data_IF_444687512965
#
_entry.id   IF_444687512965
#
_cell.length_a   1.000
_cell.length_b   1.000
_cell.length_c   1.000
_cell.angle_alpha   90.00
_cell.angle_beta   90.00
_cell.angle_gamma   90.00
#
_symmetry.space_group_name_H-M   'P 1'
#
loop_
_entity.id
_entity.type
_entity.pdbx_description
1 polymer ?
#
# COMPACT_ATOMS: atom_id res chain seq x y z
N UNK A 1 54.70 -2.66 22.35
CA UNK A 1 53.26 -3.09 22.06
C UNK A 1 52.57 -2.93 20.38
N UNK A 2 52.12 -3.71 19.28
CA UNK A 2 52.15 -3.99 18.50
C UNK A 2 50.85 -2.55 17.84
N UNK A 3 51.56 -1.82 17.15
CA UNK A 3 50.99 -0.85 16.04
C UNK A 3 49.54 -1.46 15.89
N UNK A 4 48.52 -0.87 16.31
CA UNK A 4 46.98 -1.74 15.74
C UNK A 4 46.76 -1.38 14.42
N UNK A 5 46.63 -2.38 13.47
CA UNK A 5 46.36 -2.74 12.53
C UNK A 5 44.87 -1.42 12.09
N UNK A 6 45.63 -0.28 10.94
CA UNK A 6 44.76 0.39 10.63
C UNK A 6 43.79 0.05 9.44
N UNK A 7 42.54 -0.05 9.95
CA UNK A 7 41.27 -0.26 9.42
C UNK A 7 40.98 0.78 8.31
N UNK A 8 41.14 0.35 7.09
CA UNK A 8 41.07 1.20 6.36
C UNK A 8 38.95 1.23 6.11
N UNK A 9 38.74 2.61 5.28
CA UNK A 9 37.75 3.20 5.56
C UNK A 9 36.96 2.20 4.74
N UNK A 10 36.74 1.60 4.11
CA UNK A 10 36.16 0.68 2.73
C UNK A 10 36.23 -0.39 3.54
N UNK A 11 36.51 -0.90 4.95
CA UNK A 11 36.61 -2.16 5.88
C UNK A 11 34.91 -2.32 6.58
N UNK A 12 34.87 -0.45 6.58
CA UNK A 12 33.28 -0.86 7.55
C UNK A 12 32.23 -1.16 6.55
N UNK A 13 31.61 -2.25 7.04
CA UNK A 13 30.29 -1.90 6.66
C UNK A 13 29.56 -1.42 7.21
N UNK A 14 28.60 -0.56 6.04
CA UNK A 14 27.32 0.60 7.05
C UNK A 14 26.27 0.12 7.53
N UNK A 15 25.97 0.40 9.14
CA UNK A 15 25.25 -0.21 9.72
C UNK A 15 23.81 0.73 9.61
N UNK A 16 24.22 1.98 9.23
CA UNK A 16 23.25 3.16 8.94
C UNK A 16 23.14 4.43 8.16
N UNK A 17 22.09 4.89 7.39
CA UNK A 17 22.12 5.76 6.96
C UNK A 17 21.22 6.58 7.31
N UNK A 18 21.79 7.85 7.54
CA UNK A 18 20.90 8.96 7.91
C UNK A 18 20.98 10.29 7.28
N UNK A 19 19.29 11.11 7.15
CA UNK A 19 19.72 12.33 6.86
C UNK A 19 20.17 12.96 7.90
N UNK A 20 20.69 14.58 8.09
CA UNK A 20 21.12 14.97 8.88
C UNK A 20 20.20 15.99 9.14
N UNK A 21 18.79 16.12 10.04
CA UNK A 21 17.60 16.64 10.63
C UNK A 21 18.10 18.52 10.98
N UNK A 22 19.19 17.86 11.92
CA UNK A 22 19.64 19.32 12.99
C UNK A 22 21.25 19.26 13.22
N UNK A 23 21.42 20.56 13.57
CA UNK A 23 22.49 20.56 14.49
C UNK A 23 22.26 21.39 15.67
N UNK A 24 22.51 21.34 16.95
CA UNK A 24 22.77 21.99 18.36
C UNK A 24 23.73 22.32 18.85
N UNK A 25 24.78 23.68 18.82
CA UNK A 25 25.95 23.66 19.33
C UNK A 25 25.84 24.04 20.62
N UNK A 26 26.53 23.35 22.08
CA UNK A 26 25.83 24.37 23.01
C UNK A 26 27.32 24.18 23.97
N UNK A 27 28.39 24.96 24.04
CA UNK A 27 29.46 24.86 24.55
C UNK A 27 30.38 23.81 23.48
N UNK A 28 30.94 23.60 24.15
CA UNK A 28 32.37 22.21 23.19
C UNK A 28 31.38 21.28 22.67
N UNK A 29 30.17 20.84 23.35
CA UNK A 29 29.29 19.87 22.77
C UNK A 29 28.41 19.85 20.90
N UNK A 30 28.41 19.21 20.19
CA UNK A 30 27.60 19.12 19.19
C UNK A 30 26.66 17.76 19.52
N UNK A 31 25.49 18.74 19.11
CA UNK A 31 24.34 17.34 19.30
C UNK A 31 23.93 17.84 17.51
N UNK A 32 23.56 15.97 16.83
CA UNK A 32 23.68 16.16 15.48
C UNK A 32 22.30 15.29 15.39
N UNK A 33 20.94 15.89 15.20
CA UNK A 33 19.94 15.37 14.96
C UNK A 33 19.66 14.32 13.40
N UNK A 34 19.70 13.54 13.39
CA UNK A 34 19.29 12.62 12.02
C UNK A 34 17.88 11.96 12.12
N UNK A 35 17.35 12.04 10.62
CA UNK A 35 16.14 11.41 9.75
C UNK A 35 16.36 10.34 9.51
N UNK A 36 15.74 9.34 9.72
CA UNK A 36 15.63 7.93 9.49
C UNK A 36 15.45 8.09 7.88
N UNK A 37 16.27 7.44 6.67
CA UNK A 37 16.19 7.17 5.29
C UNK A 37 14.60 7.05 5.21
N UNK A 38 13.57 6.30 5.99
CA UNK A 38 12.40 6.51 5.18
C UNK A 38 11.52 8.28 4.81
N UNK A 39 12.35 9.71 5.10
CA UNK A 39 11.74 10.37 5.27
C UNK A 39 11.76 10.79 3.75
N UNK A 40 11.97 9.91 2.75
CA UNK A 40 11.59 10.78 1.75
C UNK A 40 10.47 10.30 1.14
N UNK A 41 9.81 8.87 1.88
CA UNK A 41 8.67 8.29 1.62
C UNK A 41 7.13 8.52 2.49
N UNK A 42 7.74 9.38 3.57
CA UNK A 42 6.88 10.03 4.80
C UNK A 42 6.24 11.24 4.19
N UNK A 43 6.81 11.87 3.08
CA UNK A 43 6.66 13.27 2.07
C UNK A 43 5.04 13.06 1.53
N UNK A 44 4.03 13.95 1.64
CA UNK A 44 2.94 14.03 1.42
C UNK A 44 3.16 13.75 -0.44
N UNK A 45 2.20 12.63 -1.29
CA UNK A 45 2.74 12.75 -2.65
C UNK A 45 2.30 13.87 -3.51
N UNK A 46 2.98 14.56 -4.29
CA UNK A 46 2.72 15.47 -5.06
C UNK A 46 1.68 15.53 -6.04
N UNK A 47 0.81 16.44 -5.98
CA UNK A 47 -0.32 16.25 -6.70
C UNK A 47 -0.78 17.79 -7.79
N UNK A 48 -0.75 18.01 -8.83
CA UNK A 48 -1.04 19.01 -9.76
C UNK A 48 -2.30 19.62 -9.29
N UNK A 49 -2.82 20.87 -9.49
CA UNK A 49 -4.25 21.30 -9.40
C UNK A 49 -4.39 22.21 -10.88
N UNK A 50 -5.20 21.57 -11.21
CA UNK A 50 -6.29 22.89 -12.01
C UNK A 50 -5.83 23.75 -12.28
N UNK A 51 -5.24 24.67 -13.60
CA UNK A 51 -4.55 25.87 -13.37
C UNK A 51 -6.19 27.02 -13.51
N UNK A 52 -7.42 26.64 -13.61
CA UNK A 52 -8.86 27.03 -13.82
C UNK A 52 -8.70 28.04 -14.95
N UNK A 53 -7.45 28.52 -15.81
CA UNK A 53 -7.43 29.18 -17.23
C UNK A 53 -8.69 28.76 -18.41
N UNK A 54 -9.53 27.75 -17.96
CA UNK A 54 -9.56 26.99 -19.64
C UNK A 54 -8.43 26.82 -20.66
N UNK A 55 -7.05 26.86 -20.16
CA UNK A 55 -6.08 27.07 -21.46
C UNK A 55 -5.57 25.58 -21.19
N UNK A 56 -4.36 25.39 -22.31
CA UNK A 56 -3.40 24.15 -22.51
C UNK A 56 -4.25 23.96 -23.53
N UNK A 57 -3.35 22.18 -23.90
CA UNK A 57 -3.56 22.07 -25.45
C UNK A 57 -5.37 21.58 -25.65
N UNK A 58 -6.27 22.03 -25.18
CA UNK A 58 -7.07 21.19 -25.40
C UNK A 58 -8.10 22.25 -24.19
N UNK A 59 -8.34 22.98 -23.67
CA UNK A 59 -8.88 23.77 -22.52
C UNK A 59 -8.90 23.04 -21.46
N UNK A 60 -8.13 22.12 -21.29
CA UNK A 60 -8.28 20.96 -19.90
C UNK A 60 -8.01 21.53 -18.56
N UNK A 61 -7.51 22.65 -18.07
CA UNK A 61 -7.17 23.25 -17.42
C UNK A 61 -8.29 23.75 -16.01
N UNK A 62 -9.85 23.86 -16.54
CA UNK A 62 -11.02 23.80 -16.26
C UNK A 62 -11.29 25.54 -16.38
N UNK A 63 -12.32 25.82 -15.71
CA UNK A 63 -13.01 27.37 -15.53
C UNK A 63 -12.56 27.37 -13.80
N UNK A 64 -12.38 29.33 -13.96
CA UNK A 64 -12.31 29.25 -12.53
C UNK A 64 -12.61 28.87 -10.83
N UNK A 65 -13.28 28.11 -11.40
CA UNK A 65 -13.84 27.06 -10.32
C UNK A 65 -13.10 26.33 -10.11
N UNK A 66 -12.98 25.26 -10.77
CA UNK A 66 -11.66 24.45 -10.66
C UNK A 66 -9.91 24.87 -10.05
N UNK A 67 -9.99 26.72 -10.29
CA UNK A 67 -8.49 27.15 -9.79
C UNK A 67 -8.36 26.42 -8.39
N UNK A 68 -6.79 25.80 -8.22
CA UNK A 68 -6.07 25.28 -7.29
C UNK A 68 -6.94 23.92 -6.80
N UNK A 69 -7.87 23.25 -7.53
CA UNK A 69 -8.64 22.07 -7.19
C UNK A 69 -7.35 20.91 -7.64
N UNK A 70 -7.24 19.94 -6.98
CA UNK A 70 -6.57 18.73 -7.10
C UNK A 70 -6.90 17.99 -8.52
N UNK A 71 -5.82 17.77 -9.21
CA UNK A 71 -6.34 16.59 -10.57
C UNK A 71 -6.37 15.33 -9.36
N UNK A 72 -6.79 14.04 -10.31
CA UNK A 72 -6.95 12.91 -10.33
C UNK A 72 -5.76 12.29 -9.74
N UNK A 73 -5.65 10.82 -9.20
CA UNK A 73 -4.31 10.31 -9.04
C UNK A 73 -5.28 9.25 -8.58
N UNK A 74 -4.33 8.15 -9.49
CA UNK A 74 -4.56 6.63 -9.48
C UNK A 74 -3.54 5.97 -9.52
N UNK A 75 -3.17 5.09 -8.01
CA UNK A 75 -1.91 4.43 -8.50
C UNK A 75 -2.19 2.78 -8.85
N UNK A 76 -1.59 2.61 -9.94
CA UNK A 76 -1.86 0.58 -10.69
C UNK A 76 -3.10 0.71 -10.84
N UNK A 77 -3.92 0.40 -10.36
CA UNK A 77 -5.45 0.44 -10.77
C UNK A 77 -6.78 1.28 -9.98
N UNK A 78 -8.01 1.73 -11.01
CA UNK A 78 -8.78 1.83 -10.08
C UNK A 78 -10.06 1.46 -10.41
N UNK A 79 -11.19 1.24 -10.03
CA UNK A 79 -12.24 0.67 -10.66
C UNK A 79 -13.83 1.69 -9.53
N UNK A 80 -14.78 2.31 -10.14
CA UNK A 80 -15.72 2.69 -10.00
C UNK A 80 -14.97 4.21 -9.94
N UNK A 81 -13.55 4.61 -10.62
CA UNK A 81 -12.96 5.74 -10.06
C UNK A 81 -13.92 6.78 -10.44
N UNK A 82 -13.78 7.93 -9.51
CA UNK A 82 -14.27 9.10 -9.82
C UNK A 82 -14.13 9.76 -10.69
N UNK A 83 -14.75 11.03 -11.86
CA UNK A 83 -13.89 11.84 -12.48
C UNK A 83 -14.05 13.16 -12.30
N UNK A 84 -13.39 13.92 -12.86
CA UNK A 84 -13.23 15.78 -13.20
C UNK A 84 -13.62 15.98 -14.11
N UNK A 85 -14.86 16.85 -13.81
CA UNK A 85 -15.22 17.54 -15.47
C UNK A 85 -13.95 18.97 -15.63
N UNK A 86 -13.14 18.33 -16.31
CA UNK A 86 -12.34 19.75 -16.75
C UNK A 86 -13.02 20.70 -17.77
N UNK A 87 -13.29 20.01 -19.04
CA UNK A 87 -13.95 20.64 -19.93
C UNK A 87 -15.52 20.61 -20.41
N UNK A 88 -16.94 21.24 -19.24
CA UNK A 88 -18.28 21.02 -19.67
C UNK A 88 -18.27 21.09 -20.91
N UNK A 89 -18.10 22.26 -21.74
CA UNK A 89 -18.31 22.61 -22.91
C UNK A 89 -18.24 21.75 -24.23
N UNK A 90 -17.04 20.87 -23.82
CA UNK A 90 -16.56 20.22 -24.64
C UNK A 90 -17.09 18.41 -24.58
N UNK A 91 -17.79 18.48 -23.11
CA UNK A 91 -18.17 17.06 -22.24
C UNK A 91 -16.58 16.36 -22.07
N UNK A 92 -15.70 16.98 -21.56
CA UNK A 92 -14.10 16.31 -21.41
C UNK A 92 -13.81 16.58 -19.61
N UNK A 93 -13.84 15.29 -18.98
CA UNK A 93 -13.28 14.87 -18.22
C UNK A 93 -12.35 14.32 -17.64
N UNK A 94 -11.59 14.32 -16.46
CA UNK A 94 -10.15 13.61 -16.45
C UNK A 94 -10.42 12.82 -15.03
N UNK A 95 -10.10 11.17 -15.13
CA UNK A 95 -9.73 10.28 -14.49
C UNK A 95 -8.51 10.04 -13.34
N UNK A 96 -7.51 10.29 -14.29
CA UNK A 96 -6.56 10.20 -13.76
C UNK A 96 -5.04 11.63 -14.38
N UNK A 97 -4.22 12.14 -13.67
CA UNK A 97 -3.26 12.83 -14.29
C UNK A 97 -1.48 12.73 -14.51
N UNK A 98 -2.09 12.07 -15.85
CA UNK A 98 -0.67 11.12 -16.71
C UNK A 98 -1.61 10.08 -17.34
N UNK A 99 -0.42 9.52 -17.84
CA UNK A 99 -0.50 8.31 -18.99
C UNK A 99 -1.35 7.17 -18.05
N UNK A 100 -2.14 6.72 -19.30
CA UNK A 100 -2.69 5.53 -18.56
C UNK A 100 -2.58 4.16 -19.82
N UNK A 101 -2.57 3.19 -18.98
CA UNK A 101 -2.31 2.04 -20.18
C UNK A 101 -3.39 1.84 -20.42
N UNK A 102 -4.73 1.25 -19.81
CA UNK A 102 -5.98 0.91 -20.47
C UNK A 102 -7.11 1.39 -20.11
N UNK A 103 -8.29 1.75 -20.25
CA UNK A 103 -9.83 1.94 -19.79
C UNK A 103 -10.03 0.33 -19.91
N UNK A 104 -10.80 -0.23 -19.19
CA UNK A 104 -12.03 -1.37 -18.98
C UNK A 104 -13.04 -0.46 -19.50
N UNK A 105 -13.35 -0.04 -19.01
CA UNK A 105 -15.29 1.14 -19.36
C UNK A 105 -15.03 2.15 -18.53
N UNK A 106 -15.71 2.81 -19.33
CA UNK A 106 -16.86 4.25 -18.47
C UNK A 106 -18.23 3.83 -18.21
N UNK A 107 -18.81 3.69 -17.38
CA UNK A 107 -20.04 3.95 -16.92
C UNK A 107 -20.86 5.04 -16.55
N UNK A 108 -21.64 5.26 -16.62
CA UNK A 108 -22.96 6.44 -16.36
C UNK A 108 -24.35 5.87 -15.74
N UNK A 109 -24.03 5.92 -14.63
CA UNK A 109 -24.79 4.94 -13.85
C UNK A 109 -24.81 3.59 -13.78
N UNK A 110 -23.51 3.38 -13.61
CA UNK A 110 -23.13 1.69 -13.97
C UNK A 110 -23.95 1.32 -14.88
N UNK A 111 -24.55 1.82 -16.21
CA UNK A 111 -24.39 1.37 -17.25
C UNK A 111 -23.37 1.72 -18.41
N UNK A 112 -22.58 0.90 -19.27
CA UNK A 112 -21.08 0.80 -19.98
C UNK A 112 -21.72 1.43 -20.79
N UNK A 113 -20.91 2.96 -21.24
CA UNK A 113 -20.69 3.33 -22.84
C UNK A 113 -19.96 2.62 -23.91
N UNK A 114 -20.24 3.34 -24.78
CA UNK A 114 -19.62 2.65 -26.06
C UNK A 114 -17.73 3.20 -25.98
N UNK A 115 -17.10 2.57 -26.40
CA UNK A 115 -15.73 3.01 -26.48
C UNK A 115 -15.50 3.11 -27.84
N UNK A 116 -15.28 4.68 -28.41
CA UNK A 116 -14.52 4.67 -30.17
C UNK A 116 -13.45 4.94 -30.16
N UNK A 117 -12.50 4.55 -29.72
CA UNK A 117 -10.75 4.64 -29.68
C UNK A 117 -10.32 5.72 -28.93
N UNK A 118 -9.02 5.36 -28.74
CA UNK A 118 -7.86 6.63 -28.34
C UNK A 118 -7.75 7.62 -29.29
N UNK A 119 -8.08 8.78 -29.02
CA UNK A 119 -7.76 10.45 -29.67
C UNK A 119 -6.41 10.87 -29.75
N UNK A 120 -6.14 10.77 -28.56
CA UNK A 120 -4.95 11.32 -28.06
C UNK A 120 -5.10 12.99 -28.20
N UNK A 121 -4.34 13.86 -28.64
CA UNK A 121 -4.16 15.00 -28.39
C UNK A 121 -5.63 15.76 -29.32
N UNK A 122 -6.25 14.90 -30.25
CA UNK A 122 -7.52 15.57 -30.90
C UNK A 122 -8.42 15.35 -29.94
N UNK A 123 -8.53 14.89 -28.71
CA UNK A 123 -9.87 15.37 -27.62
C UNK A 123 -10.06 16.42 -27.90
N UNK A 124 -9.61 17.52 -27.76
CA UNK A 124 -10.04 18.80 -27.74
C UNK A 124 -10.61 19.52 -29.22
N UNK A 125 -10.49 18.73 -30.29
CA UNK A 125 -10.66 19.29 -31.22
C UNK A 125 -12.45 19.38 -32.02
N UNK A 126 -12.87 20.31 -31.69
CA UNK A 126 -14.37 21.25 -31.97
C UNK A 126 -14.78 20.38 -32.65
N UNK A 127 -14.15 20.10 -34.16
CA UNK A 127 -14.88 19.17 -35.00
C UNK A 127 -14.95 17.39 -34.91
N UNK A 128 -14.15 16.92 -33.59
CA UNK A 128 -15.03 15.52 -33.50
C UNK A 128 -15.58 15.36 -33.12
N UNK A 129 -16.16 14.52 -33.89
CA UNK A 129 -17.41 13.74 -34.67
C UNK A 129 -17.19 12.33 -32.95
N UNK A 130 -18.60 12.35 -31.76
CA UNK A 130 -18.54 11.42 -31.41
C UNK A 130 -20.10 11.16 -31.13
N UNK A 131 -20.61 9.54 -31.44
CA UNK A 131 -21.85 8.94 -31.36
C UNK A 131 -22.09 9.55 -30.00
N UNK A 132 -23.72 9.43 -29.70
CA UNK A 132 -24.48 9.73 -28.11
C UNK A 132 -24.66 8.58 -27.44
N UNK A 133 -23.77 8.46 -26.45
CA UNK A 133 -23.91 7.16 -25.39
C UNK A 133 -22.19 6.31 -25.72
N UNK A 134 -21.33 7.10 -26.68
CA UNK A 134 -19.94 6.88 -26.91
C UNK A 134 -19.16 7.77 -26.54
N UNK A 135 -17.62 6.92 -25.94
CA UNK A 135 -16.79 7.91 -25.57
C UNK A 135 -15.51 7.67 -26.36
N UNK A 136 -14.51 8.79 -26.14
CA UNK A 136 -12.63 8.48 -26.83
C UNK A 136 -12.40 9.26 -26.02
N UNK A 137 -10.92 8.66 -25.57
CA UNK A 137 -10.18 8.87 -24.95
C UNK A 137 -8.86 10.01 -25.17
N UNK A 138 -7.97 10.36 -24.58
CA UNK A 138 -7.08 10.40 -24.42
C UNK A 138 -5.96 9.58 -23.33
N UNK A 139 -5.37 8.45 -23.58
CA UNK A 139 -4.52 7.38 -22.66
C UNK A 139 -3.09 8.51 -21.80
N UNK A 140 -2.79 9.21 -23.00
CA UNK A 140 -1.41 10.09 -22.22
C UNK A 140 -2.22 10.95 -21.48
N UNK A 141 -3.01 11.34 -21.07
CA UNK A 141 -3.25 12.51 -19.87
C UNK A 141 -4.55 12.14 -19.09
N UNK A 142 -5.26 10.56 -19.37
CA UNK A 142 -6.16 10.26 -18.74
C UNK A 142 -7.30 10.80 -18.61
N UNK A 143 -7.52 11.40 -19.57
CA UNK A 143 -9.30 12.42 -20.41
C UNK A 143 -10.13 11.54 -20.88
N UNK A 144 -11.09 11.52 -20.86
CA UNK A 144 -12.21 10.95 -21.76
C UNK A 144 -12.84 12.19 -22.32
N UNK A 145 -13.20 12.05 -23.36
CA UNK A 145 -14.72 13.06 -24.20
C UNK A 145 -15.41 12.11 -24.23
N UNK A 146 -17.18 13.36 -23.97
CA UNK A 146 -18.38 12.42 -24.67
C UNK A 146 -19.04 13.01 -25.62
N UNK A 147 -19.69 12.02 -26.34
CA UNK A 147 -20.61 12.19 -27.42
C UNK A 147 -21.60 12.71 -26.96
N UNK A 148 -22.15 12.94 -25.89
CA UNK A 148 -23.44 13.49 -25.41
C UNK A 148 -23.19 13.96 -23.82
N UNK A 149 -23.76 14.99 -23.15
CA UNK A 149 -23.93 14.60 -21.20
C UNK A 149 -23.89 13.80 -20.85
N UNK A 150 -23.22 13.37 -19.86
CA UNK A 150 -23.93 12.41 -19.60
C UNK A 150 -24.87 12.41 -18.35
N UNK A 151 -26.14 12.13 -18.28
CA UNK A 151 -27.48 12.46 -17.08
C UNK A 151 -27.13 11.68 -15.98
N UNK A 152 -26.26 11.17 -15.31
CA UNK A 152 -25.80 10.39 -14.21
C UNK A 152 -24.70 9.96 -13.71
N UNK A 153 -24.52 9.78 -12.47
CA UNK A 153 -23.17 9.49 -12.25
C UNK A 153 -22.20 8.47 -13.17
N UNK A 154 -20.94 9.70 -13.31
CA UNK A 154 -19.95 8.89 -14.18
C UNK A 154 -18.53 8.17 -13.30
N UNK A 155 -18.12 7.22 -13.53
CA UNK A 155 -17.07 6.32 -13.27
C UNK A 155 -16.73 5.54 -14.49
N UNK A 156 -15.28 5.51 -13.69
CA UNK A 156 -14.21 4.75 -14.44
C UNK A 156 -13.82 3.76 -14.02
N UNK A 157 -13.58 2.76 -15.13
CA UNK A 157 -12.66 1.34 -14.43
C UNK A 157 -11.74 1.50 -15.34
N UNK A 158 -10.16 1.46 -14.79
CA UNK A 158 -9.09 1.22 -15.71
C UNK A 158 -7.47 0.66 -14.93
N UNK A 159 -6.71 0.64 -15.75
CA UNK A 159 -5.29 0.74 -15.23
C UNK A 159 -4.18 1.68 -16.06
N UNK A 160 -3.81 1.99 -14.52
CA UNK A 160 -2.77 2.90 -14.89
C UNK A 160 -1.19 2.55 -15.50
N UNK A 161 -1.29 1.22 -14.97
CA UNK A 161 -0.03 1.01 -15.07
C UNK A 161 -0.17 -0.60 -16.07
N UNK A 162 0.54 -0.98 -16.99
CA UNK A 162 0.27 -1.82 -17.46
C UNK A 162 0.63 -3.17 -16.92
N UNK A 163 1.41 -3.40 -15.81
CA UNK A 163 1.08 -5.00 -14.62
C UNK A 163 0.77 -3.88 -13.21
N UNK A 164 -0.06 -3.56 -13.04
CA UNK A 164 -0.67 -2.83 -11.45
C UNK A 164 -0.24 -3.44 -10.13
N UNK A 165 1.22 -3.59 -10.28
CA UNK A 165 1.63 -4.78 -8.61
C UNK A 165 2.30 -3.44 -7.77
N UNK A 166 2.51 -4.01 -6.91
CA UNK A 166 2.48 -3.09 -5.45
C UNK A 166 4.09 -2.29 -5.93
N UNK A 167 4.98 -3.45 -6.49
CA UNK A 167 6.31 -2.50 -7.04
C UNK A 167 6.04 -1.78 -8.37
N UNK A 168 5.22 -1.63 -8.97
CA UNK A 168 4.99 -0.74 -9.90
C UNK A 168 4.54 0.11 -9.28
N UNK A 169 3.32 0.06 -8.65
CA UNK A 169 3.14 1.04 -7.20
C UNK A 169 4.30 2.38 -6.57
N UNK A 170 4.90 1.43 -6.55
CA UNK A 170 5.77 1.95 -5.25
C UNK A 170 7.00 2.34 -6.51
N UNK A 171 7.15 2.17 -7.70
CA UNK A 171 7.74 2.72 -8.43
C UNK A 171 6.93 4.32 -9.03
N UNK A 172 5.77 4.06 -9.24
CA UNK A 172 4.95 4.76 -9.80
C UNK A 172 4.99 6.30 -8.48
N UNK A 173 5.00 6.13 -6.99
CA UNK A 173 4.84 7.18 -5.82
C UNK A 173 6.43 7.56 -5.90
N UNK A 174 7.71 6.36 -6.27
CA UNK A 174 8.73 7.01 -6.46
C UNK A 174 9.47 8.50 -6.97
N UNK A 175 8.86 7.99 -8.53
CA UNK A 175 8.58 8.80 -9.29
C UNK A 175 7.64 10.28 -8.97
N UNK A 176 6.32 10.21 -8.69
CA UNK A 176 6.00 11.48 -8.17
C UNK A 176 7.07 11.88 -6.79
N UNK A 177 7.55 11.26 -5.88
CA UNK A 177 8.56 11.75 -5.29
C UNK A 177 9.75 12.34 -5.23
N UNK A 178 10.04 12.38 -6.65
CA UNK A 178 11.72 12.36 -7.16
C UNK A 178 12.55 11.74 -6.47
N UNK A 179 12.23 10.74 -6.15
CA UNK A 179 13.32 9.99 -5.36
C UNK A 179 13.66 9.16 -6.21
N UNK A 180 15.22 8.61 -6.18
CA UNK A 180 16.18 7.67 -6.82
C UNK A 180 16.63 6.24 -5.75
N UNK A 181 15.61 6.03 -4.70
CA UNK A 181 15.90 4.86 -3.89
C UNK A 181 15.70 3.91 -4.47
N UNK A 182 16.31 3.02 -4.06
CA UNK A 182 16.29 1.49 -5.13
C UNK A 182 15.04 0.63 -4.28
N UNK A 183 14.35 0.45 -4.95
CA UNK A 183 13.08 -0.68 -4.51
C UNK A 183 13.01 -2.49 -4.63
N UNK A 184 13.29 -3.43 -4.17
CA UNK A 184 13.60 -4.33 -3.37
C UNK A 184 12.25 -5.22 -2.62
N UNK A 185 11.35 -5.17 -3.46
CA UNK A 185 10.04 -5.81 -2.88
C UNK A 185 10.65 -7.69 -3.00
N UNK A 186 10.13 -8.54 -2.17
CA UNK A 186 9.52 -9.78 -2.56
C UNK A 186 8.57 -10.04 -3.63
N UNK A 187 9.26 -10.77 -4.29
CA UNK A 187 8.00 -11.04 -5.97
C UNK A 187 6.51 -11.38 -4.97
N UNK A 188 6.79 -12.24 -3.94
CA UNK A 188 5.26 -12.42 -3.10
C UNK A 188 4.54 -11.33 -3.12
N UNK A 189 4.77 -10.61 -2.47
CA UNK A 189 4.04 -9.09 -2.43
C UNK A 189 4.14 -8.12 -3.31
N UNK A 190 5.47 -7.95 -3.86
CA UNK A 190 5.81 -7.21 -4.75
C UNK A 190 4.96 -6.98 -5.95
N UNK A 191 4.68 -8.60 -6.47
CA UNK A 191 3.95 -9.01 -7.85
C UNK A 191 2.62 -9.00 -7.55
N UNK A 192 1.98 -8.57 -6.79
CA UNK A 192 0.41 -8.63 -6.19
C UNK A 192 0.18 -7.76 -6.66
N UNK A 193 -1.38 -7.79 -7.39
CA UNK A 193 -2.08 -6.87 -8.30
C UNK A 193 -2.65 -5.61 -7.32
N UNK A 194 -2.14 -4.84 -7.61
CA UNK A 194 -3.14 -4.10 -6.16
C UNK A 194 -3.30 -2.25 -7.17
N UNK A 195 -4.72 -1.78 -6.46
CA UNK A 195 -4.24 -0.33 -7.06
C UNK A 195 -5.53 0.60 -6.04
N UNK A 196 -4.88 2.17 -5.66
CA UNK A 196 -5.19 2.97 -4.89
C UNK A 196 -5.79 4.45 -5.50
N UNK A 197 -6.47 4.72 -4.81
CA UNK A 197 -6.59 6.34 -4.94
C UNK A 197 -6.37 7.01 -3.61
N UNK A 198 -4.99 7.52 -3.67
CA UNK A 198 -4.62 8.48 -2.71
C UNK A 198 -5.48 9.49 -2.31
N UNK A 199 -5.67 9.85 -1.14
CA UNK A 199 -6.50 11.26 -0.40
C UNK A 199 -5.55 12.24 -0.27
N UNK A 200 -5.81 13.79 -0.39
CA UNK A 200 -5.37 14.70 -0.37
C UNK A 200 -4.77 14.75 0.81
N UNK A 201 -3.36 15.14 1.03
CA UNK A 201 -2.57 15.38 2.00
C UNK A 201 -1.61 14.11 1.93
N UNK A 202 -2.16 12.68 1.53
CA UNK A 202 -1.68 11.61 1.83
C UNK A 202 -0.70 11.13 1.89
N UNK A 203 0.36 10.78 2.39
CA UNK A 203 1.79 10.29 2.16
C UNK A 203 2.15 9.17 1.22
N UNK A 204 3.54 8.76 0.96
CA UNK A 204 3.65 7.79 0.22
C UNK A 204 3.60 6.82 0.74
N UNK A 205 4.04 6.70 2.35
CA UNK A 205 4.06 5.35 3.58
C UNK A 205 2.53 5.53 4.08
N UNK A 206 1.74 6.18 4.06
CA UNK A 206 0.83 5.87 4.15
C UNK A 206 -0.22 4.92 2.81
N UNK A 207 0.24 5.12 2.00
CA UNK A 207 -0.41 4.38 0.56
C UNK A 207 0.46 2.94 0.84
N UNK A 208 1.58 2.74 1.06
CA UNK A 208 2.51 1.47 1.34
C UNK A 208 1.99 0.97 2.48
N UNK A 209 1.72 1.56 3.43
CA UNK A 209 0.76 0.79 4.63
C UNK A 209 -0.61 0.13 4.52
N UNK A 210 -1.36 0.60 3.51
CA UNK A 210 -2.73 0.30 3.35
C UNK A 210 -2.35 -0.95 2.16
N UNK A 211 -0.90 -1.04 1.17
CA UNK A 211 -1.07 -1.62 0.75
C UNK A 211 -0.28 -2.99 1.56
N UNK A 212 0.67 -2.99 2.53
CA UNK A 212 1.17 -4.03 3.00
C UNK A 212 -0.09 -4.57 4.34
N UNK A 213 -0.77 -3.65 4.72
CA UNK A 213 -1.86 -4.02 5.31
C UNK A 213 -2.50 -5.35 4.80
N UNK A 214 -3.46 -4.64 3.63
CA UNK A 214 -4.18 -5.20 2.39
C UNK A 214 -3.38 -6.43 1.88
N UNK A 215 -2.28 -6.78 2.32
CA UNK A 215 -1.40 -8.20 1.93
C UNK A 215 -0.93 -8.84 2.78
N UNK A 216 -0.79 -8.39 4.15
CA UNK A 216 -0.63 -9.29 5.32
C UNK A 216 1.03 -9.14 4.89
N UNK A 217 1.95 -8.05 4.66
CA UNK A 217 2.84 -8.12 4.36
C UNK A 217 3.54 -6.53 5.65
N UNK A 218 4.74 -6.76 5.01
CA UNK A 218 5.57 -5.35 5.77
C UNK A 218 6.62 -5.06 5.17
N UNK A 219 6.98 -3.81 5.23
CA UNK A 219 7.88 -2.69 4.48
C UNK A 219 8.94 -1.78 5.23
N UNK A 220 9.88 -1.61 4.89
CA UNK A 220 10.61 -0.37 5.53
C UNK A 220 11.46 -0.05 4.80
N UNK A 221 12.47 0.90 5.14
CA UNK A 221 13.51 1.50 4.12
C UNK A 221 14.56 1.06 5.22
N UNK A 222 15.68 0.12 4.41
CA UNK A 222 17.18 -0.19 5.05
C UNK A 222 18.06 1.09 5.24
N UNK A 223 19.18 0.51 5.59
CA UNK A 223 20.61 1.31 6.18
C UNK A 223 20.82 1.74 5.11
N UNK A 224 20.53 1.36 4.05
CA UNK A 224 20.84 1.54 2.33
C UNK A 224 19.94 2.56 1.67
N UNK A 225 19.02 3.00 2.26
CA UNK A 225 17.65 3.88 1.95
C UNK A 225 17.08 2.77 0.76
N UNK A 226 17.33 1.68 0.68
CA UNK A 226 16.27 0.62 -0.41
C UNK A 226 14.86 0.28 0.53
N UNK A 227 13.62 0.72 -0.33
CA UNK A 227 12.72 0.12 0.17
C UNK A 227 12.52 -1.15 -0.01
N UNK A 228 12.04 -1.78 1.22
CA UNK A 228 12.13 -3.42 1.17
C UNK A 228 10.71 -3.46 1.75
N UNK A 229 10.33 -5.23 1.31
CA UNK A 229 9.22 -5.36 1.98
C UNK A 229 8.89 -6.71 1.45
N UNK A 230 8.13 -7.96 2.46
CA UNK A 230 7.75 -9.12 1.77
C UNK A 230 6.66 -9.34 2.60
N UNK A 231 6.24 -10.20 2.53
CA UNK A 231 4.21 -11.02 3.00
C UNK A 231 5.06 -11.79 4.24
N UNK A 232 4.12 -11.22 5.24
CA UNK A 232 4.63 -11.80 7.00
C UNK A 232 4.76 -13.23 6.88
N UNK A 233 5.58 -13.63 7.25
CA UNK A 233 5.56 -15.14 7.21
C UNK A 233 5.35 -15.65 7.87
N UNK A 234 4.43 -17.13 7.90
CA UNK A 234 3.82 -17.78 8.84
C UNK A 234 5.22 -18.47 9.69
N UNK A 235 4.62 -18.75 11.14
CA UNK A 235 5.88 -19.35 12.04
C UNK A 235 5.91 -21.08 11.74
N UNK A 236 5.48 -21.28 10.52
CA UNK A 236 5.49 -22.64 10.15
C UNK A 236 6.81 -23.23 9.09
N UNK A 237 7.54 -21.89 8.50
CA UNK A 237 8.55 -22.33 7.68
C UNK A 237 9.98 -22.38 8.79
N UNK A 238 10.94 -22.64 8.02
CA UNK A 238 12.44 -22.41 8.79
C UNK A 238 12.62 -21.64 9.53
N UNK A 239 13.28 -21.42 10.23
CA UNK A 239 13.70 -20.16 10.89
C UNK A 239 15.25 -19.98 10.67
N UNK A 240 15.17 -18.60 9.90
CA UNK A 240 16.21 -17.99 9.18
C UNK A 240 17.12 -17.09 10.09
N UNK A 241 17.39 -17.17 11.73
CA UNK A 241 18.33 -16.80 12.21
C UNK A 241 17.74 -17.49 13.41
N UNK A 242 19.32 -18.20 14.45
CA UNK A 242 18.72 -18.78 15.80
C UNK A 242 19.62 -18.29 17.00
N UNK A 243 18.89 -18.25 17.91
CA UNK A 243 19.39 -17.26 19.08
C UNK A 243 19.25 -17.98 20.49
N UNK A 244 20.94 -18.65 20.43
CA UNK A 244 21.09 -18.87 21.83
C UNK A 244 20.83 -18.91 23.08
N UNK A 245 20.61 -19.43 24.26
CA UNK A 245 20.26 -18.80 25.47
C UNK A 245 21.40 -18.33 26.28
N UNK A 246 22.87 -18.25 25.98
CA UNK A 246 24.15 -17.61 26.46
C UNK A 246 23.83 -16.21 25.97
N UNK A 247 23.35 -15.66 24.69
CA UNK A 247 23.07 -14.40 23.93
C UNK A 247 21.91 -14.07 24.76
N UNK A 248 21.19 -14.30 25.00
CA UNK A 248 20.24 -13.66 25.78
C UNK A 248 20.17 -13.61 27.09
N UNK A 249 19.71 -12.03 27.29
CA UNK A 249 20.00 -11.47 28.75
C UNK A 249 18.71 -11.94 29.40
N UNK A 250 17.51 -11.77 29.03
CA UNK A 250 16.88 -11.04 29.59
C UNK A 250 15.22 -11.37 28.61
N UNK A 251 14.04 -12.42 28.75
CA UNK A 251 13.10 -12.40 28.12
C UNK A 251 11.63 -12.84 28.70
N UNK A 252 11.04 -11.55 28.28
CA UNK A 252 9.54 -10.36 28.84
C UNK A 252 8.58 -11.29 28.40
N UNK A 253 6.89 -11.28 28.69
CA UNK A 253 5.88 -11.33 28.24
C UNK A 253 5.59 -9.98 27.99
N UNK A 254 5.38 -9.57 26.78
CA UNK A 254 4.63 -8.15 26.56
C UNK A 254 3.14 -8.63 26.66
N UNK A 255 2.25 -7.31 27.46
CA UNK A 255 0.96 -7.28 26.80
C UNK A 255 0.55 -7.27 25.45
N UNK A 256 -0.93 -7.75 25.31
CA UNK A 256 -1.21 -7.48 23.88
C UNK A 256 -1.19 -6.30 23.67
N UNK A 257 -1.18 -5.53 22.24
CA UNK A 257 -1.62 -4.38 21.84
C UNK A 257 -2.38 -4.48 20.85
N UNK A 258 -3.15 -5.56 20.39
CA UNK A 258 -4.54 -6.20 19.38
C UNK A 258 -5.48 -5.40 20.43
N UNK A 259 -6.75 -5.48 19.36
CA UNK A 259 -7.78 -4.97 19.96
C UNK A 259 -8.62 -6.64 20.37
N UNK A 260 -8.16 -7.35 20.00
CA UNK A 260 -8.61 -9.16 20.28
C UNK A 260 -8.18 -9.47 21.31
N UNK A 261 -6.98 -8.85 22.27
CA UNK A 261 -6.42 -9.20 23.41
C UNK A 261 -5.61 -10.86 23.31
N UNK A 262 -4.74 -11.61 22.80
CA UNK A 262 -4.11 -12.78 22.72
C UNK A 262 -5.04 -13.78 23.23
N UNK A 263 -6.50 -13.51 22.03
CA UNK A 263 -7.63 -14.34 22.16
C UNK A 263 -7.29 -15.08 20.61
N UNK A 264 -7.15 -16.23 20.17
CA UNK A 264 -6.93 -16.24 19.16
C UNK A 264 -8.56 -16.23 18.02
N UNK A 265 -8.07 -16.04 16.84
CA UNK A 265 -9.21 -15.66 15.56
C UNK A 265 -9.57 -16.98 15.24
N UNK A 266 -11.03 -17.27 14.77
CA UNK A 266 -11.71 -18.38 14.56
C UNK A 266 -11.74 -17.98 12.79
N UNK A 267 -12.23 -16.60 12.65
CA UNK A 267 -12.71 -16.48 11.43
C UNK A 267 -11.60 -15.37 10.72
N UNK A 268 -11.53 -15.17 9.50
CA UNK A 268 -10.87 -14.11 9.08
C UNK A 268 -11.44 -13.70 7.66
N UNK A 269 -12.14 -12.19 7.02
CA UNK A 269 -12.86 -12.18 6.39
C UNK A 269 -12.24 -11.04 5.68
N UNK A 270 -11.82 -10.82 4.91
CA UNK A 270 -10.91 -10.09 3.76
C UNK A 270 -12.19 -9.67 2.71
N UNK A 271 -12.05 -8.06 2.62
CA UNK A 271 -13.36 -7.27 1.62
C UNK A 271 -12.15 -6.93 0.42
N UNK A 272 -12.14 -6.82 -0.53
CA UNK A 272 -11.88 -6.72 -1.81
C UNK A 272 -12.24 -5.88 -2.90
N UNK A 273 -11.55 -5.80 -4.07
CA UNK A 273 -12.14 -5.05 -5.22
C UNK A 273 -12.74 -3.49 -4.64
N UNK A 274 -11.78 -2.49 -4.28
CA UNK A 274 -12.56 -1.81 -3.91
C UNK A 274 -13.08 -0.42 -4.76
N UNK A 275 -14.89 -1.11 -5.03
CA UNK A 275 -15.43 0.37 -5.56
C UNK A 275 -15.30 2.15 -5.07
N UNK A 276 -14.97 2.97 -5.57
CA UNK A 276 -14.31 4.38 -5.22
C UNK A 276 -15.54 4.98 -5.29
N UNK A 277 -16.81 4.72 -6.11
CA UNK A 277 -17.54 5.80 -6.26
C UNK A 277 -19.09 4.69 -5.78
N UNK A 278 -19.15 4.32 -4.85
CA UNK A 278 -20.64 3.61 -4.79
C UNK A 278 -21.40 4.53 -4.85
N UNK A 279 -22.67 3.64 -5.90
CA UNK A 279 -23.71 4.74 -6.52
C UNK A 279 -25.15 4.37 -5.28
N UNK A 280 -26.07 5.01 -5.13
CA UNK A 280 -27.36 4.79 -4.63
C UNK A 280 -28.02 3.91 -5.21
N UNK A 281 -29.34 3.90 -5.23
CA UNK A 281 -30.27 3.40 -6.51
C UNK A 281 -30.49 4.10 -6.91
N UNK A 282 -31.22 5.13 -6.58
CA UNK A 282 -31.91 6.13 -7.27
C UNK A 282 -30.76 6.79 -8.84
N UNK A 283 -29.08 6.75 -8.19
CA UNK A 283 -28.54 6.88 -9.02
C UNK A 283 -28.27 5.74 -10.36
N UNK A 284 -28.50 4.41 -10.03
CA UNK A 284 -28.37 3.54 -10.85
C UNK A 284 -29.36 3.72 -12.24
N UNK A 285 -28.96 3.62 -13.24
CA UNK A 285 -29.28 3.69 -14.31
C UNK A 285 -30.31 2.41 -14.79
N UNK A 286 -31.70 2.67 -15.02
CA UNK A 286 -32.81 1.45 -14.97
C UNK A 286 -31.88 0.30 -15.84
N UNK A 287 -31.31 0.55 -17.26
CA UNK A 287 -30.79 -0.31 -18.13
C UNK A 287 -29.59 -0.94 -17.21
N UNK A 288 -29.45 -1.38 -15.94
CA UNK A 288 -28.62 -2.09 -15.48
C UNK A 288 -29.39 -2.96 -14.93
N UNK A 289 -30.03 -4.14 -15.29
CA UNK A 289 -30.85 -4.91 -14.64
C UNK A 289 -30.58 -6.46 -13.93
N UNK A 290 -29.00 -6.77 -14.21
CA UNK A 290 -28.52 -7.67 -13.47
C UNK A 290 -28.69 -7.49 -11.72
N UNK A 291 -29.00 -8.02 -10.81
CA UNK A 291 -29.07 -8.18 -9.26
C UNK A 291 -27.71 -7.92 -8.60
N UNK A 292 -27.03 -8.67 -9.27
CA UNK A 292 -25.38 -8.78 -8.95
C UNK A 292 -24.64 -7.34 -9.28
N UNK A 293 -24.62 -6.89 -10.82
CA UNK A 293 -24.29 -5.85 -11.15
C UNK A 293 -24.33 -4.80 -10.01
N UNK A 294 -25.96 -4.66 -9.60
CA UNK A 294 -26.32 -3.71 -8.68
C UNK A 294 -25.87 -3.65 -7.48
N UNK A 295 -25.88 -4.69 -7.20
CA UNK A 295 -25.42 -5.25 -5.97
C UNK A 295 -23.57 -4.66 -5.67
N UNK A 296 -23.29 -4.95 -6.94
CA UNK A 296 -21.48 -4.63 -7.05
C UNK A 296 -21.57 -2.81 -6.87
N UNK A 297 -22.54 -2.05 -7.61
CA UNK A 297 -22.38 -0.98 -7.85
C UNK A 297 -22.65 -0.05 -6.27
N UNK A 298 -23.67 -0.25 -5.70
CA UNK A 298 -23.91 -0.23 -4.44
C UNK A 298 -22.87 -0.51 -3.38
N UNK A 299 -21.91 -1.31 -3.25
CA UNK A 299 -20.97 -1.58 -2.13
C UNK A 299 -19.80 -1.02 -2.37
N UNK A 300 -19.37 -0.72 -1.58
CA UNK A 300 -17.72 0.06 -1.09
C UNK A 300 -16.72 -1.05 -1.38
N UNK A 301 -16.95 -2.53 -1.42
CA UNK A 301 -16.14 -3.61 -1.66
C UNK A 301 -16.78 -4.29 -2.16
N UNK A 302 -16.73 -5.16 -3.54
CA UNK A 302 -17.47 -6.09 -4.94
C UNK A 302 -17.48 -7.41 -4.16
N UNK A 303 -16.09 -7.78 -3.57
CA UNK A 303 -16.06 -9.17 -2.95
C UNK A 303 -15.21 -8.96 -2.09
N UNK A 304 -15.66 -10.37 -1.17
CA UNK A 304 -15.56 -10.85 0.02
C UNK A 304 -14.96 -12.25 -0.08
N UNK A 305 -13.69 -12.63 0.49
CA UNK A 305 -12.93 -13.38 0.72
C UNK A 305 -12.97 -13.99 2.41
N UNK A 306 -13.23 -15.47 2.66
CA UNK A 306 -13.10 -15.89 4.18
C UNK A 306 -12.40 -17.64 4.28
N UNK A 307 -11.75 -16.94 5.51
CA UNK A 307 -10.98 -18.26 5.86
C UNK A 307 -11.43 -18.83 7.50
N UNK A 308 -11.49 -20.21 7.97
CA UNK A 308 -12.30 -20.20 9.47
C UNK A 308 -12.08 -21.44 9.57
N UNK A 309 -11.33 -21.26 11.06
CA UNK A 309 -11.71 -22.86 11.76
C UNK A 309 -12.49 -23.07 12.64
N UNK A 310 -13.52 -23.63 12.55
CA UNK A 310 -14.36 -23.77 13.54
C UNK A 310 -14.21 -24.60 14.93
N UNK A 311 -13.13 -25.67 15.14
CA UNK A 311 -12.63 -26.08 16.11
C UNK A 311 -11.71 -24.71 17.17
N UNK A 312 -11.28 -23.53 16.71
CA UNK A 312 -10.91 -22.66 16.98
C UNK A 312 -11.67 -22.07 18.36
N UNK A 313 -13.30 -21.32 17.78
CA UNK A 313 -14.12 -21.62 18.04
C UNK A 313 -14.89 -22.23 19.32
N UNK A 314 -14.58 -23.79 18.67
CA UNK A 314 -14.91 -24.86 19.93
C UNK A 314 -13.74 -24.52 21.16
N UNK A 315 -12.69 -24.30 21.07
CA UNK A 315 -11.79 -24.40 22.02
C UNK A 315 -11.70 -23.36 22.63
N UNK A 316 -12.02 -21.96 21.94
CA UNK A 316 -12.11 -20.74 22.88
C UNK A 316 -13.80 -19.92 22.40
N UNK A 317 -14.67 -20.07 23.03
CA UNK A 317 -15.70 -19.57 22.94
C UNK A 317 -15.62 -17.94 22.46
N UNK A 318 -14.57 -17.50 23.41
CA UNK A 318 -14.56 -15.68 22.93
C UNK A 318 -13.46 -15.73 21.54
N UNK A 319 -13.08 -16.29 20.68
CA UNK A 319 -12.71 -16.46 19.22
C UNK A 319 -13.56 -14.90 18.53
N UNK A 320 -12.54 -14.41 18.06
CA UNK A 320 -13.56 -13.21 17.19
C UNK A 320 -13.08 -13.39 15.68
N UNK A 321 -13.90 -12.69 15.19
CA UNK A 321 -14.16 -12.41 13.48
C UNK A 321 -12.77 -11.24 13.18
N UNK A 322 -11.97 -11.38 12.77
CA UNK A 322 -10.75 -10.45 12.17
C UNK A 322 -11.03 -10.18 10.48
N UNK A 323 -11.63 -8.66 10.74
CA UNK A 323 -11.89 -7.92 9.00
C UNK A 323 -10.71 -7.19 8.71
N UNK A 324 -10.24 -7.57 7.45
CA UNK A 324 -9.80 -6.95 6.62
C UNK A 324 -9.75 -6.18 5.72
N UNK A 325 -9.72 -4.54 5.20
CA UNK A 325 -9.48 -4.41 3.89
C UNK A 325 -8.67 -4.80 2.95
N UNK A 326 -8.64 -5.04 1.90
CA UNK A 326 -7.43 -5.14 0.66
C UNK A 326 -7.67 -4.66 -0.58
N UNK A 327 -6.63 -3.41 -1.08
CA UNK A 327 -6.81 -2.92 -2.21
C UNK A 327 -6.51 -3.84 -3.20
N UNK A 328 -6.55 -5.34 -3.29
CA UNK A 328 -5.94 -6.11 -4.01
C UNK A 328 -7.67 -6.72 -5.36
N UNK A 329 -7.21 -6.85 -6.23
CA UNK A 329 -7.95 -6.93 -7.67
C UNK A 329 -8.75 -7.81 -7.20
N UNK A 330 -7.90 -9.45 -7.03
CA UNK A 330 -8.59 -10.60 -7.56
C UNK A 330 -8.84 -11.38 -6.22
N UNK A 331 -9.41 -12.23 -6.52
CA UNK A 331 -10.37 -13.20 -5.12
C UNK A 331 -9.18 -14.26 -4.57
N UNK A 332 -8.39 -14.22 -5.64
CA UNK A 332 -7.47 -15.20 -5.00
C UNK A 332 -6.20 -14.64 -4.04
N UNK A 333 -5.56 -13.76 -4.36
CA UNK A 333 -5.11 -12.81 -3.60
C UNK A 333 -5.45 -12.68 -2.37
N UNK A 334 -7.07 -12.33 -2.18
CA UNK A 334 -8.06 -12.52 -0.66
C UNK A 334 -8.04 -13.34 -0.19
N UNK A 335 -8.02 -14.57 -0.58
CA UNK A 335 -8.43 -15.98 -0.14
C UNK A 335 -7.11 -16.25 0.49
N UNK A 336 -5.91 -15.90 -0.30
CA UNK A 336 -4.53 -16.39 0.35
C UNK A 336 -4.06 -15.80 1.41
N UNK A 337 -4.64 -13.83 1.71
CA UNK A 337 -4.28 -13.48 2.89
C UNK A 337 -5.67 -13.89 4.00
N UNK A 338 -6.36 -14.23 3.64
CA UNK A 338 -7.30 -14.81 4.56
C UNK A 338 -7.23 -15.65 5.65
N UNK A 339 -6.68 -16.65 4.72
CA UNK A 339 -5.77 -18.29 4.84
C UNK A 339 -4.60 -18.00 5.98
N UNK A 340 -4.12 -17.05 5.17
CA UNK A 340 -2.43 -16.46 6.06
C UNK A 340 -2.85 -15.95 7.54
N UNK A 341 -3.51 -15.07 7.30
CA UNK A 341 -4.28 -14.77 8.83
C UNK A 341 -4.58 -15.48 9.79
N UNK A 342 -5.34 -16.75 9.14
CA UNK A 342 -6.54 -17.40 10.08
C UNK A 342 -5.12 -18.14 10.26
N UNK A 343 -3.95 -19.02 9.87
CA UNK A 343 -2.75 -19.87 10.07
C UNK A 343 -2.31 -18.96 11.57
N UNK A 344 -1.86 -17.60 11.31
CA UNK A 344 -1.11 -17.03 12.04
C UNK A 344 -1.53 -16.42 13.58
N UNK A 345 -2.83 -15.99 13.43
CA UNK A 345 -3.63 -15.49 14.52
C UNK A 345 -4.84 -16.93 15.41
N UNK A 346 -4.80 -17.70 14.14
CA UNK A 346 -6.06 -18.89 14.49
C UNK A 346 -5.19 -19.68 16.06
N UNK A 347 -4.45 -19.29 16.57
CA UNK A 347 -3.90 -20.48 17.79
C UNK A 347 -3.48 -18.92 19.00
N UNK A 348 -3.17 -19.45 19.84
CA UNK A 348 -2.53 -18.66 21.00
C UNK A 348 -1.46 -18.34 20.43
N UNK A 349 -1.41 -17.02 20.66
CA UNK A 349 0.22 -16.26 20.44
C UNK A 349 0.58 -15.43 21.63
N UNK A 350 1.93 -15.17 21.86
CA UNK A 350 2.46 -14.95 22.68
C UNK A 350 2.99 -13.52 22.29
N UNK A 351 3.77 -12.45 22.94
CA UNK A 351 4.50 -11.11 22.49
C UNK A 351 5.42 -11.15 23.58
N UNK A 352 7.02 -11.03 22.98
CA UNK A 352 7.99 -11.21 24.15
C UNK A 352 8.82 -9.68 23.64
N UNK A 353 9.54 -9.68 24.60
CA UNK A 353 10.65 -8.57 24.58
C UNK A 353 12.21 -9.11 25.21
N UNK A 354 13.16 -9.34 24.50
CA UNK A 354 14.17 -10.15 24.45
C UNK A 354 15.10 -9.18 24.81
N UNK A 355 16.25 -8.96 25.33
CA UNK A 355 17.22 -8.21 25.23
C UNK A 355 18.25 -9.40 25.47
N UNK A 356 18.95 -9.03 24.32
CA UNK A 356 19.91 -10.23 23.28
C UNK A 356 21.70 -9.34 23.09
N UNK A 357 22.17 -10.19 23.47
CA UNK A 357 24.09 -9.63 23.15
C UNK A 357 24.01 -9.05 22.13
N UNK A 358 24.96 -8.04 21.18
CA UNK A 358 25.42 -7.62 20.44
C UNK A 358 26.09 -8.41 19.38
N UNK A 359 26.90 -9.91 20.31
CA UNK A 359 27.33 -10.50 19.51
C UNK A 359 26.73 -11.78 18.45
N UNK A 360 25.49 -11.16 18.44
CA UNK A 360 24.21 -11.76 17.62
C UNK A 360 24.82 -10.98 16.00
N UNK A 361 24.82 -11.50 14.86
CA UNK A 361 25.15 -10.55 13.70
C UNK A 361 23.15 -9.68 13.80
N UNK A 362 23.52 -8.15 13.85
CA UNK A 362 22.38 -7.76 13.62
C UNK A 362 21.79 -7.29 12.11
N UNK A 363 22.26 -7.93 11.22
CA UNK A 363 21.99 -7.73 9.99
C UNK A 363 21.11 -9.43 9.19
N UNK A 364 21.19 -10.19 10.32
CA UNK A 364 20.36 -11.31 10.38
C UNK A 364 18.91 -11.08 10.72
N UNK A 365 18.54 -9.85 11.77
CA UNK A 365 17.91 -9.63 12.88
C UNK A 365 16.76 -8.83 12.16
N UNK A 366 16.42 -8.87 11.01
CA UNK A 366 15.57 -7.99 10.31
C UNK A 366 14.00 -8.24 10.73
N UNK A 367 13.11 -7.53 10.66
CA UNK A 367 11.74 -7.59 10.84
C UNK A 367 11.29 -8.20 9.94
N UNK A 368 10.48 -8.61 10.02
CA UNK A 368 9.31 -9.56 8.82
C UNK A 368 9.96 -11.63 8.99
N UNK A 369 11.04 -11.80 9.56
CA UNK A 369 11.56 -13.29 9.60
C UNK A 369 11.21 -13.58 10.62
N UNK A 370 11.40 -15.06 10.47
CA UNK A 370 11.22 -15.80 11.32
C UNK A 370 12.52 -16.40 12.18
N UNK A 371 12.71 -16.26 13.35
CA UNK A 371 13.77 -16.58 14.41
C UNK A 371 13.10 -17.29 15.58
N UNK A 372 14.52 -18.07 15.54
CA UNK A 372 14.12 -19.16 16.94
C UNK A 372 15.07 -18.92 17.82
N UNK A 373 14.72 -19.01 19.32
CA UNK A 373 15.54 -18.55 20.52
C UNK A 373 14.69 -20.38 21.08
N UNK A 374 16.63 -20.51 21.98
CA UNK A 374 16.48 -21.31 23.04
C UNK A 374 16.31 -20.44 24.29
N UNK A 375 15.09 -20.51 25.37
CA UNK A 375 15.30 -20.10 26.72
C UNK A 375 14.53 -20.98 28.04
N UNK A 376 15.88 -21.26 28.82
CA UNK A 376 15.06 -22.33 29.86
C UNK A 376 15.17 -23.82 29.40
N UNK A 377 15.61 -24.24 28.28
CA UNK A 377 15.91 -25.13 27.96
C UNK A 377 14.29 -25.57 26.88
N UNK A 378 13.47 -24.53 26.67
CA UNK A 378 12.33 -24.54 25.34
C UNK A 378 12.97 -23.75 24.14
N UNK A 379 12.44 -24.21 23.10
CA UNK A 379 12.95 -23.69 22.04
C UNK A 379 11.37 -22.87 21.24
N UNK A 380 11.10 -21.38 21.37
CA UNK A 380 10.70 -20.64 21.22
C UNK A 380 10.73 -20.01 19.50
N UNK A 381 10.12 -20.42 18.84
CA UNK A 381 9.61 -19.57 17.63
C UNK A 381 9.11 -18.22 17.42
N UNK A 382 9.74 -17.61 16.32
CA UNK A 382 8.71 -16.23 16.56
C UNK A 382 9.18 -15.29 15.71
N UNK A 383 8.38 -14.55 15.06
CA UNK A 383 8.92 -13.63 14.30
C UNK A 383 9.15 -12.20 14.79
N UNK A 384 10.10 -11.72 13.93
CA UNK A 384 11.17 -10.69 14.68
C UNK A 384 10.26 -9.58 14.11
N UNK A 385 9.67 -8.75 15.23
CA UNK A 385 8.69 -7.41 14.70
C UNK A 385 9.44 -6.16 14.88
N UNK A 386 10.65 -5.99 15.50
CA UNK A 386 11.54 -4.89 15.96
C UNK A 386 12.48 -4.83 17.11
N UNK A 387 13.91 -4.32 16.57
CA UNK A 387 14.73 -4.25 17.47
C UNK A 387 15.00 -2.78 17.86
N UNK A 388 15.67 -2.31 18.84
CA UNK A 388 15.80 -1.66 19.27
C UNK A 388 17.25 -1.75 20.07
N UNK A 389 18.51 -0.15 19.92
CA UNK A 389 19.63 -0.41 20.77
C UNK A 389 19.66 1.06 21.69
N UNK A 390 19.91 1.27 22.56
CA UNK A 390 20.60 2.34 23.57
C UNK A 390 22.44 2.48 23.67
N UNK A 391 22.81 1.58 23.79
CA UNK A 391 24.23 1.03 23.99
C UNK A 391 25.17 0.15 22.77
N UNK A 392 24.09 0.08 22.12
CA UNK A 392 24.91 -1.28 20.85
C UNK A 392 25.65 -1.88 21.36
N UNK A 393 25.85 -2.44 22.77
CA UNK A 393 25.91 -3.44 23.23
C UNK A 393 25.24 -4.36 23.58
N UNK A 394 23.48 -3.94 23.31
CA UNK A 394 22.94 -4.95 23.89
C UNK A 394 21.45 -4.51 22.72
N UNK A 395 20.40 -5.35 22.38
CA UNK A 395 19.98 -5.09 21.32
C UNK A 395 18.22 -5.82 22.70
N UNK A 396 17.31 -4.92 22.36
CA UNK A 396 15.70 -5.21 23.02
C UNK A 396 15.35 -5.97 21.27
N UNK A 397 15.06 -7.21 21.34
CA UNK A 397 14.36 -7.91 20.54
C UNK A 397 12.35 -7.75 20.53
N UNK A 398 11.92 -7.66 19.78
CA UNK A 398 10.17 -7.52 19.94
C UNK A 398 10.07 -9.05 18.91
N UNK A 399 9.50 -9.70 19.36
CA UNK A 399 8.78 -10.96 18.85
C UNK A 399 7.39 -11.24 19.27
N UNK A 400 7.04 -12.06 18.00
CA UNK A 400 5.61 -12.31 18.46
C UNK A 400 5.50 -13.90 17.60
N UNK A 401 5.28 -14.94 18.62
CA UNK A 401 5.24 -16.47 18.31
C UNK A 401 4.04 -17.09 19.02
#
# INVERSE_FOLDING_TARGET
GPLGRFVTYGSFTPILSLAIAGRDFVGDEVSVRFRAGRAAWDRAIPRATYAGTNSGPVGIEGNADLAGTLKPLVLGFGLGCPVQWCNPSLVIAQWHNGPVDSLLGVNVGGAGWTYAGDVGSAIGYTGLSIAAGSYVSDNSRGLIRFGSKPLRKVTVDGFVLATPTVAGCAAQLAALLGTSDPISLDTSWGGQIMGWLPADGATASDVLDVMARGAGAWWRVDETSTLRGALVPDLTGAAAFTIAEKDIARLDLMSSGDDWGDVPIWRVEVEYNRNWTPLTEDEIDPAVTSATTRGNLLRTWRGTAAAQNTATLTAYPDAQVLKVQSPALQSAAANELATRLLTLHGQPRTRRAGTVSARINPGQMVPGRVGQATWRGQTLKFMHTGTASEDGRTFTLRMFG
#
